data_IF_499189065367
#
_entry.id   IF_499189065367
#
_cell.length_a   1.000
_cell.length_b   1.000
_cell.length_c   1.000
_cell.angle_alpha   90.00
_cell.angle_beta   90.00
_cell.angle_gamma   90.00
#
_symmetry.space_group_name_H-M   'P 1'
#
loop_
_entity.id
_entity.type
_entity.pdbx_description
1 polymer ?
#
# COMPACT_ATOMS: atom_id res chain seq x y z
N UNK A 1 38.64 71.53 11.48
CA UNK A 1 38.01 70.79 11.16
C UNK A 1 38.18 69.52 10.12
N UNK A 2 38.10 68.39 10.11
CA UNK A 2 37.94 67.48 9.01
C UNK A 2 38.73 66.36 9.43
N UNK A 3 37.94 65.71 10.00
CA UNK A 3 37.11 64.50 9.48
C UNK A 3 38.01 63.24 9.40
N UNK A 4 37.96 62.24 9.73
CA UNK A 4 38.86 60.52 9.59
C UNK A 4 37.67 60.04 8.66
N UNK A 5 38.34 59.21 7.80
CA UNK A 5 37.38 58.58 6.66
C UNK A 5 37.05 57.61 7.14
N UNK A 6 35.88 57.13 6.97
CA UNK A 6 35.38 55.91 7.51
C UNK A 6 35.59 54.76 5.66
N UNK A 7 36.37 53.50 6.02
CA UNK A 7 36.48 52.08 5.32
C UNK A 7 34.73 51.75 5.02
N UNK A 8 34.85 52.19 3.93
CA UNK A 8 33.72 51.33 3.37
C UNK A 8 33.27 50.14 2.95
N UNK A 9 31.79 49.85 3.71
CA UNK A 9 31.27 48.40 3.31
C UNK A 9 31.55 47.66 2.16
N UNK A 10 32.11 46.77 2.05
CA UNK A 10 31.63 45.85 0.65
C UNK A 10 30.58 45.10 0.79
N UNK A 11 29.97 45.31 -0.40
CA UNK A 11 28.92 44.90 -0.37
C UNK A 11 28.53 43.15 -1.02
N UNK A 12 27.41 42.12 0.31
CA UNK A 12 27.79 41.09 0.20
C UNK A 12 26.55 40.79 -0.64
N UNK A 13 27.09 39.79 -1.74
CA UNK A 13 26.05 39.56 -3.10
C UNK A 13 24.82 38.61 -2.54
N UNK A 14 23.53 38.88 -2.83
CA UNK A 14 22.36 38.22 -2.66
C UNK A 14 22.86 37.01 -2.97
N UNK A 15 22.66 35.91 -1.95
CA UNK A 15 22.53 34.82 -1.93
C UNK A 15 20.67 34.74 -2.36
N UNK A 16 21.22 34.00 -3.69
CA UNK A 16 19.84 33.27 -4.09
C UNK A 16 19.13 32.17 -3.72
N UNK A 17 18.24 32.10 -2.79
CA UNK A 17 17.76 30.79 -2.12
C UNK A 17 17.93 29.57 -3.21
N UNK A 18 18.80 28.61 -2.30
CA UNK A 18 18.48 27.06 -3.37
C UNK A 18 16.64 26.90 -2.73
N UNK A 19 16.63 26.19 -4.39
CA UNK A 19 15.43 25.26 -4.67
C UNK A 19 15.20 24.38 -3.58
N UNK A 20 13.99 24.94 -2.98
CA UNK A 20 13.42 24.27 -2.09
C UNK A 20 12.99 22.78 -2.29
N UNK A 21 14.25 22.03 -2.55
CA UNK A 21 13.59 20.65 -2.68
C UNK A 21 12.54 20.02 -1.53
N UNK A 22 11.88 20.12 -2.73
CA UNK A 22 10.48 19.55 -1.22
C UNK A 22 10.83 17.34 -0.70
N UNK A 23 10.60 17.40 0.32
CA UNK A 23 11.32 16.43 0.96
C UNK A 23 10.38 15.72 0.81
N UNK A 24 9.73 15.33 -0.44
CA UNK A 24 8.56 14.89 -0.66
C UNK A 24 8.47 13.47 -1.60
N UNK A 25 8.68 12.53 -1.31
CA UNK A 25 8.91 11.59 -2.39
C UNK A 25 8.04 12.29 -3.72
N UNK A 26 9.00 12.03 -4.93
CA UNK A 26 8.04 12.18 -6.36
C UNK A 26 6.65 11.09 -5.94
N UNK A 27 5.46 11.87 -7.55
CA UNK A 27 4.49 10.83 -7.29
C UNK A 27 4.81 9.25 -7.55
N UNK A 28 5.59 9.54 -8.62
CA UNK A 28 5.97 8.17 -9.38
C UNK A 28 6.10 7.48 -8.37
N UNK A 29 7.01 7.50 -7.35
CA UNK A 29 7.34 6.77 -6.23
C UNK A 29 6.50 6.00 -5.23
N UNK A 30 5.54 6.83 -5.25
CA UNK A 30 4.37 7.02 -3.65
C UNK A 30 3.68 5.92 -4.19
N UNK A 31 3.58 5.48 -2.83
CA UNK A 31 3.03 4.13 -2.88
C UNK A 31 1.81 4.60 -2.97
N UNK A 32 0.37 3.75 -3.53
CA UNK A 32 -0.69 4.45 -3.78
C UNK A 32 -1.68 4.76 -2.99
N UNK A 33 -2.47 5.31 -2.85
CA UNK A 33 -3.53 5.20 -1.36
C UNK A 33 -4.30 4.28 -1.53
N UNK A 34 -5.25 3.79 -0.64
CA UNK A 34 -6.35 2.70 -1.06
C UNK A 34 -6.98 2.73 -1.94
N UNK A 35 -8.10 4.10 -2.38
CA UNK A 35 -8.48 4.36 -2.75
C UNK A 35 -8.15 4.93 -4.44
N UNK A 36 -6.63 4.85 -4.69
CA UNK A 36 -6.06 4.76 -6.02
C UNK A 36 -5.82 3.22 -6.73
N UNK A 37 -6.39 2.62 -5.80
CA UNK A 37 -6.36 1.11 -6.61
C UNK A 37 -7.91 0.50 -6.89
N UNK A 38 -7.81 -0.68 -7.63
CA UNK A 38 -9.28 -1.28 -7.39
C UNK A 38 -9.43 -2.48 -6.34
N UNK A 39 -8.25 -2.97 -6.02
CA UNK A 39 -8.53 -3.93 -5.12
C UNK A 39 -6.77 -4.21 -4.33
N UNK A 40 -6.31 -4.38 -3.55
CA UNK A 40 -5.57 -5.11 -2.67
C UNK A 40 -6.16 -6.79 -2.55
N UNK A 41 -4.82 -7.08 -2.50
CA UNK A 41 -4.59 -8.55 -2.35
C UNK A 41 -3.19 -9.27 -1.06
N UNK A 42 -3.37 -9.89 -0.47
CA UNK A 42 -2.56 -10.35 0.90
C UNK A 42 -2.43 -12.41 0.50
N UNK A 43 -1.30 -12.64 0.21
CA UNK A 43 -1.42 -13.88 0.67
C UNK A 43 -1.34 -14.32 2.51
N UNK A 44 -2.17 -15.67 2.65
CA UNK A 44 -2.60 -15.86 4.09
C UNK A 44 -2.09 -17.49 4.25
N UNK A 45 -0.98 -17.91 4.42
CA UNK A 45 -0.76 -19.28 4.47
C UNK A 45 -1.08 -20.25 5.35
N UNK A 46 -1.80 -19.36 6.43
CA UNK A 46 -2.65 -19.76 7.82
C UNK A 46 -4.12 -20.15 7.52
N UNK A 47 -4.77 -21.04 8.71
CA UNK A 47 -5.88 -20.99 8.59
C UNK A 47 -6.80 -19.63 8.93
N UNK A 48 -7.84 -19.29 8.13
CA UNK A 48 -8.71 -18.02 8.73
C UNK A 48 -9.57 -18.53 9.54
N UNK A 49 -9.61 -18.01 10.76
CA UNK A 49 -10.23 -18.38 12.13
C UNK A 49 -11.18 -16.74 12.61
N UNK A 50 -12.55 -17.46 12.56
CA UNK A 50 -13.65 -16.22 12.61
C UNK A 50 -14.90 -16.51 13.58
N UNK A 51 -14.66 -16.07 14.75
CA UNK A 51 -16.21 -16.72 16.26
C UNK A 51 -15.42 -17.95 16.30
N UNK A 52 -14.19 -18.33 16.46
CA UNK A 52 -13.65 -19.86 16.36
C UNK A 52 -14.08 -20.86 15.72
N UNK A 53 -14.75 -20.57 14.55
CA UNK A 53 -14.52 -21.75 13.27
C UNK A 53 -13.35 -20.85 12.43
N UNK A 54 -13.18 -22.26 11.64
CA UNK A 54 -11.98 -22.35 10.63
C UNK A 54 -13.16 -22.16 9.53
N UNK A 55 -12.88 -20.81 8.48
CA UNK A 55 -12.73 -20.90 7.10
C UNK A 55 -12.36 -21.80 6.10
N UNK A 56 -13.39 -22.92 5.42
CA UNK A 56 -13.19 -23.68 4.60
C UNK A 56 -13.49 -23.18 2.86
N UNK A 57 -12.92 -23.48 2.16
CA UNK A 57 -13.50 -23.35 0.45
C UNK A 57 -14.51 -23.94 0.78
N UNK A 58 -15.81 -22.73 -0.05
CA UNK A 58 -17.19 -24.00 -0.09
C UNK A 58 -17.29 -24.99 -1.44
N UNK A 59 -16.12 -25.25 -1.96
CA UNK A 59 -16.21 -25.92 -3.53
C UNK A 59 -15.06 -27.02 -3.13
N UNK A 60 -13.98 -27.16 -2.66
CA UNK A 60 -12.56 -28.23 -2.46
C UNK A 60 -12.14 -28.36 -0.97
N UNK A 61 -13.12 -27.75 0.02
CA UNK A 61 -12.87 -27.74 1.44
C UNK A 61 -11.48 -27.44 2.17
N UNK A 62 -10.62 -26.77 1.53
CA UNK A 62 -9.33 -26.39 1.94
C UNK A 62 -9.71 -25.34 3.31
N UNK A 63 -8.37 -25.25 3.77
CA UNK A 63 -9.10 -24.53 5.09
C UNK A 63 -7.84 -23.44 5.11
N UNK A 64 -6.81 -23.47 4.28
CA UNK A 64 -5.44 -22.68 4.47
C UNK A 64 -5.09 -22.29 3.46
N UNK A 65 -3.91 -21.67 3.38
CA UNK A 65 -3.19 -21.14 1.51
C UNK A 65 -4.15 -20.21 1.10
N UNK A 66 -4.97 -19.19 1.54
CA UNK A 66 -6.13 -18.17 1.46
C UNK A 66 -5.06 -17.19 -0.04
N UNK A 67 -5.57 -16.59 -0.55
CA UNK A 67 -5.38 -15.02 -0.70
C UNK A 67 -6.19 -14.70 -0.67
N UNK A 68 -6.17 -13.01 0.20
CA UNK A 68 -7.47 -12.29 0.65
C UNK A 68 -7.77 -11.30 -0.43
N UNK A 69 -8.69 -10.88 -0.30
CA UNK A 69 -8.76 -10.09 -1.71
C UNK A 69 -9.60 -9.11 -0.86
N UNK A 70 -8.61 -7.69 -0.84
CA UNK A 70 -9.95 -6.10 -0.53
C UNK A 70 -10.00 -5.60 -1.51
N UNK A 71 -11.76 -5.35 -2.37
CA UNK A 71 -11.78 -4.52 -3.47
C UNK A 71 -13.85 -4.15 -3.07
N UNK A 72 -13.73 -3.24 -3.30
CA UNK A 72 -14.73 -2.02 -3.41
C UNK A 72 -16.11 -2.42 -2.00
N UNK A 73 -14.98 -2.44 -1.04
CA UNK A 73 -15.02 -2.37 0.38
C UNK A 73 -15.15 -4.19 0.71
N UNK A 74 -15.54 -4.82 0.39
CA UNK A 74 -15.92 -6.14 0.81
C UNK A 74 -14.48 -6.99 0.42
N UNK A 75 -14.38 -8.47 1.54
CA UNK A 75 -13.16 -9.18 1.33
C UNK A 75 -13.54 -10.26 0.68
N UNK A 76 -13.00 -11.24 -0.02
CA UNK A 76 -13.16 -11.97 -0.84
C UNK A 76 -11.59 -13.24 -0.46
N UNK A 77 -12.59 -14.62 0.30
CA UNK A 77 -11.40 -15.51 -0.23
C UNK A 77 -10.64 -16.59 -1.17
N UNK A 78 -9.83 -16.62 -1.72
CA UNK A 78 -9.50 -17.21 -3.17
C UNK A 78 -8.61 -18.43 -2.09
N UNK A 79 -8.78 -19.42 -2.53
CA UNK A 79 -8.12 -20.98 -2.78
C UNK A 79 -7.45 -20.91 -3.35
N UNK A 80 -6.23 -21.83 -3.44
CA UNK A 80 -5.02 -21.97 -4.20
C UNK A 80 -5.80 -23.18 -6.21
N UNK A 81 -7.23 -23.55 -5.53
CA UNK A 81 -7.63 -24.33 -6.81
C UNK A 81 -8.49 -23.04 -7.36
N UNK A 82 -8.40 -22.07 -7.07
CA UNK A 82 -9.34 -20.67 -7.91
C UNK A 82 -10.32 -20.67 -7.32
N UNK A 83 -10.22 -21.22 -6.74
CA UNK A 83 -12.40 -20.98 -6.02
C UNK A 83 -12.44 -19.63 -5.27
N UNK A 84 -13.56 -18.73 -5.86
CA UNK A 84 -13.42 -17.64 -4.83
C UNK A 84 -14.98 -17.24 -3.90
N UNK A 85 -14.78 -16.60 -2.59
CA UNK A 85 -16.03 -16.62 -1.53
C UNK A 85 -16.04 -15.36 -1.18
N UNK A 86 -17.05 -14.68 -1.07
CA UNK A 86 -17.42 -13.49 -0.06
C UNK A 86 -17.78 -14.09 1.10
N UNK A 87 -16.31 -13.39 2.30
CA UNK A 87 -16.52 -14.05 3.37
C UNK A 87 -17.07 -12.48 4.19
N UNK A 88 -18.33 -12.46 4.57
CA UNK A 88 -19.25 -11.39 5.17
C UNK A 88 -18.61 -10.79 6.18
N UNK A 89 -18.41 -11.56 7.42
CA UNK A 89 -17.58 -11.42 8.82
C UNK A 89 -16.35 -10.65 8.26
N UNK A 90 -15.89 -10.35 7.02
CA UNK A 90 -14.26 -9.67 6.81
C UNK A 90 -14.23 -8.54 6.35
N UNK A 91 -14.12 -7.34 6.52
CA UNK A 91 -14.33 -6.07 6.39
C UNK A 91 -13.09 -5.63 5.52
N UNK A 92 -13.32 -3.91 4.83
CA UNK A 92 -11.97 -3.61 4.80
C UNK A 92 -10.95 -3.07 5.58
N UNK A 93 -11.63 -2.66 6.79
CA UNK A 93 -10.88 -2.73 8.13
C UNK A 93 -10.27 -3.60 8.78
N UNK A 94 -10.91 -4.69 8.62
CA UNK A 94 -9.90 -6.43 8.80
C UNK A 94 -9.18 -6.20 8.15
N UNK A 95 -8.97 -6.39 7.13
CA UNK A 95 -7.72 -6.33 5.69
C UNK A 95 -6.63 -5.37 6.01
N UNK A 96 -7.39 -4.62 6.51
CA UNK A 96 -6.18 -3.23 6.40
C UNK A 96 -5.54 -3.42 8.41
N UNK A 97 -5.89 -4.01 8.73
CA UNK A 97 -5.01 -4.27 10.35
C UNK A 97 -4.40 -5.25 9.97
N UNK A 98 -4.71 -6.41 9.36
CA UNK A 98 -3.48 -7.81 9.03
C UNK A 98 -3.02 -7.71 7.78
N UNK A 99 -2.71 -6.59 6.72
CA UNK A 99 -2.07 -6.37 5.82
C UNK A 99 -1.01 -5.89 5.82
N UNK A 100 0.47 -5.99 5.48
CA UNK A 100 1.12 -5.31 5.63
C UNK A 100 1.87 -4.38 4.59
N UNK A 101 2.94 -3.56 4.64
CA UNK A 101 3.30 -2.73 3.68
C UNK A 101 3.13 -3.89 2.08
N UNK A 102 2.46 -2.99 0.82
CA UNK A 102 2.65 -3.53 -0.04
C UNK A 102 3.99 -3.73 -0.70
N UNK A 103 4.73 -4.73 -1.28
CA UNK A 103 5.68 -5.38 -2.09
C UNK A 103 5.71 -4.82 -3.41
N UNK A 104 4.37 -4.72 -4.17
CA UNK A 104 4.32 -4.07 -5.45
C UNK A 104 2.84 -3.57 -5.42
N UNK A 105 2.79 -3.16 -6.98
CA UNK A 105 1.80 -2.68 -7.47
C UNK A 105 1.39 -3.43 -8.93
N UNK A 106 0.36 -3.83 -9.53
CA UNK A 106 0.17 -4.58 -10.63
C UNK A 106 -0.91 -3.49 -11.21
N UNK A 107 -0.47 -3.74 -13.34
CA UNK A 107 -1.77 -3.08 -13.90
C UNK A 107 -3.03 -3.74 -13.71
N UNK A 108 -2.90 -5.19 -13.55
CA UNK A 108 -4.33 -6.14 -13.59
C UNK A 108 -4.23 -6.98 -12.18
N UNK A 109 -5.63 -7.67 -12.37
CA UNK A 109 -6.20 -8.30 -11.58
C UNK A 109 -5.17 -9.54 -11.58
N UNK A 110 -4.81 -10.00 -12.76
CA UNK A 110 -4.04 -11.51 -13.18
C UNK A 110 -2.44 -11.59 -13.21
N UNK A 111 -2.08 -10.31 -13.60
CA UNK A 111 -0.75 -9.88 -13.02
C UNK A 111 -0.33 -9.83 -11.47
N UNK A 112 -1.32 -9.47 -10.66
CA UNK A 112 -0.63 -9.71 -9.80
C UNK A 112 -0.98 -11.49 -9.03
N UNK A 113 -2.47 -11.59 -9.70
CA UNK A 113 -2.40 -13.48 -9.14
C UNK A 113 -1.17 -14.45 -9.60
N UNK A 114 -0.87 -13.71 -10.82
CA UNK A 114 0.57 -14.63 -11.02
C UNK A 114 2.07 -14.20 -10.33
N UNK A 115 1.64 -12.66 -9.94
CA UNK A 115 3.23 -12.22 -9.14
C UNK A 115 3.04 -13.36 -7.62
N UNK A 116 1.41 -14.08 -7.27
CA UNK A 116 1.82 -14.30 -5.84
C UNK A 116 1.42 -15.41 -5.87
N UNK A 117 1.62 -16.58 -7.35
CA UNK A 117 1.62 -17.59 -7.46
C UNK A 117 0.14 -18.33 -7.84
N UNK A 118 -0.54 -17.77 -7.92
CA UNK A 118 -1.89 -18.05 -7.71
C UNK A 118 -2.92 -18.05 -9.22
#
# INVERSE_FOLDING_TARGET
MSHLAQPAAVPVPPVEPAPAVADFLPPELRVPSHDQVEGRMMPWPWPVVLDGEVVACAECETYRDWLIISTRGQVWLRCRAGHEQLEPRLDTAWFNRHSGPSDATHATFEDCLRHLGH
#
